data_IF_580079256283
#
_entry.id   IF_580079256283
#
_cell.length_a   1.000
_cell.length_b   1.000
_cell.length_c   1.000
_cell.angle_alpha   90.00
_cell.angle_beta   90.00
_cell.angle_gamma   90.00
#
_symmetry.space_group_name_H-M   'P 1'
#
loop_
_entity.id
_entity.type
_entity.pdbx_description
1 polymer ?
#
# COMPACT_ATOMS: atom_id res chain seq x y z
N UNK A 1 -42.87 31.93 -32.81
CA UNK A 1 -42.93 32.85 -33.78
C UNK A 1 -41.24 33.17 -34.30
N UNK A 2 -41.60 33.23 -35.69
CA UNK A 2 -40.24 33.35 -36.71
C UNK A 2 -39.04 33.01 -36.10
N UNK A 3 -37.91 32.39 -37.21
CA UNK A 3 -36.55 32.35 -37.53
C UNK A 3 -36.15 33.32 -38.43
N UNK A 4 -34.21 33.16 -38.57
CA UNK A 4 -33.68 33.92 -39.44
C UNK A 4 -32.02 33.16 -38.97
N UNK A 5 -31.74 31.95 -39.25
CA UNK A 5 -30.93 31.83 -40.73
C UNK A 5 -29.69 32.35 -40.88
N UNK A 6 -28.58 31.42 -40.63
CA UNK A 6 -27.36 31.20 -40.67
C UNK A 6 -27.22 32.08 -42.37
N UNK A 7 -25.49 32.02 -42.92
CA UNK A 7 -24.62 31.11 -43.84
C UNK A 7 -23.30 30.26 -43.05
N UNK A 8 -23.11 29.72 -43.88
CA UNK A 8 -21.57 28.91 -43.27
C UNK A 8 -20.99 28.95 -44.30
N UNK A 9 -19.67 28.66 -44.22
CA UNK A 9 -18.73 28.04 -45.31
C UNK A 9 -17.10 29.00 -45.10
N UNK A 10 -16.37 28.29 -44.76
CA UNK A 10 -14.94 27.14 -45.50
C UNK A 10 -14.21 26.55 -44.54
N UNK A 11 -13.35 25.43 -44.96
CA UNK A 11 -12.93 24.53 -44.55
C UNK A 11 -11.35 24.59 -44.13
N UNK A 12 -10.77 23.70 -43.46
CA UNK A 12 -10.50 23.74 -42.64
C UNK A 12 -8.57 23.63 -41.93
N UNK A 13 -8.81 23.77 -40.82
CA UNK A 13 -6.93 24.09 -40.24
C UNK A 13 -6.83 22.96 -39.24
N UNK A 14 -5.88 21.77 -39.30
CA UNK A 14 -6.02 21.12 -38.44
C UNK A 14 -5.27 21.55 -36.73
N UNK A 15 -6.79 21.26 -35.95
CA UNK A 15 -6.16 21.43 -34.56
C UNK A 15 -6.16 20.49 -33.31
N UNK A 16 -4.71 19.85 -33.26
CA UNK A 16 -4.72 18.59 -32.52
C UNK A 16 -5.20 19.39 -30.98
N UNK A 17 -5.93 18.27 -31.17
CA UNK A 17 -6.87 17.82 -29.23
C UNK A 17 -5.84 17.39 -28.93
N UNK A 18 -4.95 18.15 -27.79
CA UNK A 18 -3.92 17.99 -26.76
C UNK A 18 -4.85 16.55 -25.58
N UNK A 19 -4.91 15.70 -25.47
CA UNK A 19 -5.15 14.79 -24.72
C UNK A 19 -3.90 14.87 -23.45
N UNK A 20 -4.54 15.30 -22.39
CA UNK A 20 -3.54 15.51 -20.82
C UNK A 20 -3.33 13.91 -20.92
N UNK A 21 -1.80 12.74 -21.30
CA UNK A 21 -1.96 12.23 -20.50
C UNK A 21 -1.29 12.03 -19.03
N UNK A 22 -1.94 11.11 -18.00
CA UNK A 22 -1.53 11.02 -17.24
C UNK A 22 -0.16 10.15 -17.16
N UNK A 23 0.93 10.62 -16.80
CA UNK A 23 2.53 9.80 -16.97
C UNK A 23 2.46 8.65 -16.15
N UNK A 24 1.75 7.55 -16.15
CA UNK A 24 2.69 6.64 -14.73
C UNK A 24 3.63 6.16 -15.30
N UNK A 25 4.73 6.14 -15.57
CA UNK A 25 6.30 6.18 -15.12
C UNK A 25 6.69 5.15 -14.67
N UNK A 26 6.14 3.53 -14.90
CA UNK A 26 7.03 2.36 -14.60
C UNK A 26 8.35 2.31 -14.76
N UNK A 27 9.71 2.34 -13.98
CA UNK A 27 10.76 2.54 -14.43
C UNK A 27 11.82 1.31 -14.76
N UNK A 28 11.86 0.96 -16.70
CA UNK A 28 12.51 0.98 -16.59
C UNK A 28 13.60 -0.66 -16.46
N UNK A 29 13.31 -1.72 -17.28
CA UNK A 29 14.33 -2.90 -17.43
C UNK A 29 15.22 -2.93 -18.26
N UNK A 30 16.67 -3.26 -18.35
CA UNK A 30 17.83 -3.23 -18.68
C UNK A 30 17.83 -4.57 -19.73
N UNK A 31 17.73 -4.29 -20.87
CA UNK A 31 18.06 -5.38 -21.81
C UNK A 31 19.18 -6.74 -21.69
N UNK A 32 18.13 -7.35 -22.17
CA UNK A 32 18.89 -9.28 -22.88
C UNK A 32 19.77 -8.76 -23.75
N UNK A 33 21.72 -9.63 -23.51
CA UNK A 33 22.22 -9.72 -24.76
C UNK A 33 22.32 -11.42 -24.78
N UNK A 34 22.80 -11.79 -26.19
CA UNK A 34 22.29 -13.30 -26.22
C UNK A 34 24.07 -14.03 -26.57
N UNK A 35 24.25 -14.66 -26.01
CA UNK A 35 25.50 -15.19 -26.95
C UNK A 35 25.08 -16.67 -26.60
N UNK A 36 25.46 -17.32 -27.56
CA UNK A 36 25.40 -19.16 -28.04
C UNK A 36 26.93 -19.66 -27.72
N UNK A 37 26.67 -20.46 -27.10
CA UNK A 37 27.72 -21.73 -27.79
C UNK A 37 27.57 -23.22 -26.59
N UNK A 38 27.07 -23.98 -27.81
CA UNK A 38 26.87 -25.64 -27.03
C UNK A 38 28.06 -26.00 -26.75
N UNK A 39 27.97 -27.32 -26.24
CA UNK A 39 28.32 -28.49 -26.31
C UNK A 39 27.82 -29.43 -25.36
N UNK A 40 27.43 -30.79 -26.04
CA UNK A 40 26.75 -32.03 -25.17
C UNK A 40 28.29 -32.92 -25.07
N UNK A 41 28.14 -33.46 -23.92
CA UNK A 41 28.47 -35.41 -24.17
C UNK A 41 28.17 -35.63 -22.27
N UNK A 42 27.78 -36.98 -22.08
CA UNK A 42 28.26 -38.07 -21.48
C UNK A 42 27.92 -38.30 -19.95
N UNK A 43 27.12 -39.37 -20.13
CA UNK A 43 26.66 -39.98 -18.27
C UNK A 43 27.46 -40.74 -18.16
N UNK A 44 26.98 -41.07 -16.26
CA UNK A 44 27.32 -42.29 -15.45
C UNK A 44 28.41 -42.38 -15.01
N UNK A 45 28.55 -43.16 -13.63
CA UNK A 45 27.75 -44.16 -12.79
C UNK A 45 27.54 -43.24 -11.35
N UNK A 46 26.90 -44.52 -10.99
CA UNK A 46 26.58 -43.98 -9.41
C UNK A 46 27.31 -44.70 -8.08
N UNK A 47 27.59 -44.13 -7.12
CA UNK A 47 28.01 -44.44 -5.70
C UNK A 47 27.42 -44.80 -4.88
N UNK A 48 27.45 -45.83 -4.22
CA UNK A 48 26.66 -46.46 -3.04
C UNK A 48 26.25 -45.93 -1.79
N UNK A 49 25.26 -46.55 -1.99
CA UNK A 49 24.19 -46.97 0.02
C UNK A 49 25.47 -47.47 0.96
N UNK A 50 25.36 -46.93 2.37
CA UNK A 50 26.11 -47.55 3.24
C UNK A 50 25.14 -47.56 4.42
N UNK A 51 25.35 -48.45 5.56
CA UNK A 51 24.78 -49.71 5.66
C UNK A 51 23.66 -49.35 7.69
N UNK A 52 22.75 -49.84 7.23
CA UNK A 52 21.76 -50.11 7.93
C UNK A 52 22.45 -50.42 9.65
N UNK A 53 22.23 -49.88 10.73
CA UNK A 53 22.80 -50.31 12.45
C UNK A 53 21.61 -50.94 12.66
N UNK A 54 21.94 -51.89 14.13
CA UNK A 54 21.34 -52.89 13.79
C UNK A 54 19.95 -52.64 15.02
N UNK A 55 18.86 -52.92 15.10
CA UNK A 55 17.48 -52.83 15.79
C UNK A 55 17.86 -54.03 17.21
N UNK A 56 17.46 -53.47 18.48
CA UNK A 56 17.65 -54.35 19.86
C UNK A 56 16.63 -54.59 19.69
N UNK A 57 16.30 -56.16 20.85
CA UNK A 57 14.78 -56.85 20.75
C UNK A 57 14.09 -56.18 21.93
N UNK A 58 12.76 -56.74 22.49
CA UNK A 58 11.89 -55.66 22.86
C UNK A 58 11.78 -56.21 24.36
N UNK A 59 11.11 -55.47 25.38
CA UNK A 59 11.25 -56.17 26.46
C UNK A 59 9.57 -56.17 26.96
N UNK A 60 9.69 -57.22 28.07
CA UNK A 60 8.35 -57.10 28.02
C UNK A 60 7.37 -56.60 29.08
N UNK A 61 5.85 -56.89 28.36
CA UNK A 61 4.65 -55.99 29.20
C UNK A 61 4.81 -56.18 30.38
N UNK A 62 3.94 -54.69 31.04
CA UNK A 62 3.82 -54.56 32.31
C UNK A 62 2.75 -53.88 32.61
N UNK A 63 1.37 -55.16 33.18
CA UNK A 63 0.21 -54.21 33.59
C UNK A 63 -0.41 -53.01 33.71
N UNK A 64 -1.63 -52.97 32.99
CA UNK A 64 -2.84 -51.51 33.16
C UNK A 64 -2.42 -51.33 34.51
N UNK A 65 -2.09 -49.81 34.34
CA UNK A 65 -2.71 -48.89 35.15
C UNK A 65 -3.14 -47.81 35.00
N UNK A 66 -4.84 -47.23 35.42
CA UNK A 66 -5.32 -46.05 35.08
C UNK A 66 -4.55 -44.76 35.07
N UNK A 67 -4.68 -44.06 33.72
CA UNK A 67 -4.13 -42.61 33.40
C UNK A 67 -5.22 -41.82 33.76
N UNK A 68 -4.30 -41.07 35.03
CA UNK A 68 -5.42 -39.64 35.20
C UNK A 68 -5.92 -39.04 33.76
N UNK A 69 -7.24 -38.68 34.38
CA UNK A 69 -8.29 -37.57 33.43
C UNK A 69 -7.34 -36.49 33.23
N UNK A 70 -6.56 -35.93 32.06
CA UNK A 70 -6.24 -34.63 31.74
C UNK A 70 -7.17 -33.65 32.17
N UNK A 71 -6.99 -32.39 32.82
CA UNK A 71 -7.45 -31.28 33.34
C UNK A 71 -8.20 -30.86 31.90
N UNK A 72 -9.37 -29.87 32.17
CA UNK A 72 -9.83 -29.23 30.76
C UNK A 72 -8.56 -28.33 30.47
N UNK A 73 -7.97 -27.85 29.54
CA UNK A 73 -7.11 -27.32 28.77
C UNK A 73 -7.83 -25.62 29.72
N UNK A 74 -6.90 -25.17 29.88
CA UNK A 74 -7.83 -23.27 29.79
C UNK A 74 -7.88 -22.75 28.41
N UNK A 75 -9.57 -22.06 29.27
CA UNK A 75 -9.44 -21.09 27.83
C UNK A 75 -8.62 -20.41 27.05
N UNK A 76 -8.66 -20.22 25.82
CA UNK A 76 -7.87 -19.07 25.08
C UNK A 76 -7.82 -18.21 25.85
N UNK A 77 -7.37 -17.20 26.59
CA UNK A 77 -7.24 -15.94 26.98
C UNK A 77 -6.87 -15.09 25.51
N UNK A 78 -8.44 -14.12 25.37
CA UNK A 78 -8.35 -13.61 24.32
C UNK A 78 -7.64 -12.52 24.85
N UNK A 79 -5.80 -12.85 24.10
CA UNK A 79 -5.07 -11.32 24.13
C UNK A 79 -5.60 -10.88 22.52
N UNK A 80 -6.36 -9.72 22.93
CA UNK A 80 -6.41 -8.89 21.77
C UNK A 80 -5.02 -8.46 21.64
N UNK A 81 -4.67 -8.54 20.45
CA UNK A 81 -3.61 -8.38 19.28
C UNK A 81 -3.28 -7.39 18.88
N UNK A 82 -2.39 -6.48 19.94
CA UNK A 82 -2.20 -5.41 20.06
C UNK A 82 -1.57 -4.43 18.37
N UNK A 83 -2.33 -4.13 18.13
CA UNK A 83 -2.06 -2.90 16.91
C UNK A 83 -0.28 -3.00 16.38
N UNK A 84 0.06 -3.10 15.10
CA UNK A 84 1.45 -2.88 14.70
C UNK A 84 1.80 -1.51 14.85
N UNK A 85 3.14 -1.28 15.14
CA UNK A 85 3.09 0.11 15.20
C UNK A 85 4.31 1.21 14.14
N UNK A 86 4.03 2.36 13.95
CA UNK A 86 4.60 2.98 13.60
C UNK A 86 5.32 4.11 14.19
N UNK A 87 6.73 4.05 14.38
CA UNK A 87 7.08 4.64 15.15
C UNK A 87 6.68 4.21 16.46
N UNK A 88 6.38 5.45 17.56
CA UNK A 88 5.78 4.99 18.74
C UNK A 88 4.38 4.98 19.00
N UNK A 89 4.08 4.94 17.79
CA UNK A 89 2.07 5.01 17.81
C UNK A 89 1.56 3.77 17.50
N UNK A 90 0.47 3.84 17.62
CA UNK A 90 -0.48 2.40 17.15
C UNK A 90 -0.69 2.82 15.51
N UNK A 91 -0.49 1.53 14.31
CA UNK A 91 -1.19 1.75 13.64
C UNK A 91 -2.45 1.93 13.25
N UNK A 92 -3.00 3.07 13.66
CA UNK A 92 -4.83 2.68 14.08
C UNK A 92 -5.16 1.52 14.97
N UNK A 93 -6.90 2.36 16.19
CA UNK A 93 -6.92 0.76 16.87
C UNK A 93 -6.82 0.19 16.45
N UNK A 94 -6.95 -1.22 17.29
CA UNK A 94 -7.07 -2.56 16.82
C UNK A 94 -8.22 -3.20 16.16
N UNK A 95 -9.35 -2.28 16.43
CA UNK A 95 -10.78 -2.31 15.42
C UNK A 95 -11.19 -2.03 14.08
N UNK A 96 -9.81 -1.00 13.70
CA UNK A 96 -9.63 -0.67 12.61
C UNK A 96 -9.79 -1.84 11.45
N UNK A 97 -10.41 -1.82 10.53
CA UNK A 97 -10.35 -2.59 9.59
C UNK A 97 -8.87 -3.05 8.35
N UNK A 98 -8.11 -2.20 8.65
CA UNK A 98 -6.73 -2.28 8.45
C UNK A 98 -6.11 -3.58 9.07
N UNK A 99 -6.86 -3.35 10.53
CA UNK A 99 -5.76 -4.48 11.32
C UNK A 99 -6.95 -5.73 11.54
N UNK A 100 -7.76 -5.63 10.47
CA UNK A 100 -9.03 -6.92 11.16
C UNK A 100 -8.52 -8.05 9.95
N UNK A 101 -8.44 -8.85 11.04
CA UNK A 101 -7.76 -10.33 9.67
C UNK A 101 -9.65 -11.07 9.07
N UNK A 102 -9.06 -10.95 7.98
CA UNK A 102 -10.37 -11.64 7.26
C UNK A 102 -9.91 -13.10 6.23
N UNK A 103 -9.23 -13.93 6.92
CA UNK A 103 -8.82 -15.09 6.44
C UNK A 103 -9.79 -16.17 6.88
N UNK A 104 -10.57 -15.80 7.75
CA UNK A 104 -12.16 -16.48 7.91
C UNK A 104 -12.90 -16.57 6.11
N UNK A 105 -12.85 -17.42 5.48
CA UNK A 105 -13.92 -17.89 4.04
C UNK A 105 -15.02 -17.70 4.82
N UNK A 106 -15.34 -18.64 5.78
CA UNK A 106 -16.96 -18.47 6.52
C UNK A 106 -17.74 -17.38 6.23
N UNK A 107 -16.69 -16.05 7.50
CA UNK A 107 -16.99 -15.00 7.49
C UNK A 107 -16.71 -13.69 6.41
N UNK A 108 -15.72 -14.16 6.05
CA UNK A 108 -15.61 -13.16 4.87
C UNK A 108 -15.65 -14.01 3.26
N UNK A 109 -16.46 -14.53 2.59
CA UNK A 109 -16.60 -14.74 1.39
C UNK A 109 -15.58 -14.11 0.56
N UNK A 110 -15.22 -15.31 -0.83
CA UNK A 110 -14.81 -14.90 -1.65
C UNK A 110 -15.95 -13.44 -2.41
N UNK A 111 -16.05 -12.73 -2.93
CA UNK A 111 -16.37 -11.81 -3.80
C UNK A 111 -17.08 -12.25 -5.05
N UNK A 112 -18.43 -12.05 -5.30
CA UNK A 112 -19.23 -12.87 -6.39
C UNK A 112 -18.05 -12.27 -7.81
N UNK A 113 -17.45 -11.07 -8.06
CA UNK A 113 -16.96 -10.80 -9.09
C UNK A 113 -15.54 -10.97 -9.66
N UNK A 114 -14.98 -11.78 -8.28
CA UNK A 114 -13.33 -12.22 -7.94
C UNK A 114 -13.05 -12.68 -9.08
N UNK A 115 -13.60 -13.71 -9.50
CA UNK A 115 -13.20 -14.65 -10.65
C UNK A 115 -13.51 -13.43 -12.34
N UNK A 116 -14.20 -12.80 -12.29
CA UNK A 116 -13.83 -11.99 -13.33
C UNK A 116 -13.23 -10.73 -13.50
N UNK A 117 -13.45 -9.98 -12.19
CA UNK A 117 -11.83 -9.40 -11.78
C UNK A 117 -10.53 -9.69 -12.13
N UNK A 118 -9.64 -11.40 -11.93
CA UNK A 118 -8.89 -12.15 -12.24
C UNK A 118 -8.91 -12.15 -13.43
N UNK A 119 -9.62 -12.19 -13.84
CA UNK A 119 -9.71 -12.65 -15.70
C UNK A 119 -9.27 -11.44 -16.19
N UNK A 120 -9.82 -9.94 -16.05
CA UNK A 120 -9.81 -8.97 -16.87
C UNK A 120 -8.22 -8.24 -16.15
N UNK A 121 -7.58 -8.84 -15.20
CA UNK A 121 -6.13 -8.36 -15.23
C UNK A 121 -5.13 -9.41 -15.77
N UNK A 122 -5.35 -10.82 -15.41
CA UNK A 122 -5.06 -12.05 -16.34
C UNK A 122 -4.83 -12.90 -15.00
N UNK A 123 -4.90 -14.00 -14.36
CA UNK A 123 -4.50 -14.75 -13.83
C UNK A 123 -2.98 -14.79 -13.45
N UNK A 124 -2.36 -14.85 -14.93
CA UNK A 124 -0.65 -15.17 -14.52
C UNK A 124 -0.09 -14.07 -14.03
N UNK A 125 -1.09 -13.11 -13.91
CA UNK A 125 0.06 -11.60 -13.51
C UNK A 125 0.49 -12.51 -11.82
N UNK A 126 2.68 -12.09 -11.80
CA UNK A 126 2.73 -12.37 -11.01
C UNK A 126 2.70 -11.00 -9.84
N UNK A 127 2.84 -11.23 -8.31
CA UNK A 127 3.09 -10.29 -7.49
C UNK A 127 4.48 -9.52 -7.73
N UNK A 128 4.40 -8.34 -7.78
CA UNK A 128 5.91 -7.46 -8.07
C UNK A 128 5.64 -6.58 -6.50
N UNK A 129 7.24 -7.01 -6.04
CA UNK A 129 7.23 -5.76 -5.14
C UNK A 129 7.80 -4.46 -5.45
N UNK A 130 6.93 -3.46 -5.26
CA UNK A 130 7.16 -2.01 -5.36
C UNK A 130 7.83 -1.17 -4.56
N UNK A 131 9.38 -1.91 -4.11
CA UNK A 131 10.34 -1.50 -3.07
C UNK A 131 11.36 -2.04 -3.51
N UNK A 132 12.89 -1.33 -2.93
CA UNK A 132 14.34 -2.36 -3.07
C UNK A 132 15.11 -2.30 -1.94
N UNK A 133 16.40 -2.21 -1.98
CA UNK A 133 16.81 -2.53 -0.95
C UNK A 133 18.10 -0.82 -0.52
N UNK A 134 18.37 -0.54 -1.52
CA UNK A 134 18.62 0.96 -1.15
C UNK A 134 17.93 1.87 -0.33
N UNK A 135 18.48 2.59 0.35
CA UNK A 135 18.06 3.91 1.52
C UNK A 135 18.78 4.89 0.87
N UNK A 136 19.54 4.99 -0.11
CA UNK A 136 20.60 6.24 -0.27
C UNK A 136 19.85 7.27 -1.67
N UNK A 137 19.39 8.23 -1.44
CA UNK A 137 18.47 8.80 -1.92
C UNK A 137 18.67 9.38 -2.77
N UNK A 138 20.09 9.68 -3.57
CA UNK A 138 21.14 9.92 -3.91
C UNK A 138 21.08 8.58 -5.58
N UNK A 139 20.86 7.65 -5.11
CA UNK A 139 20.81 6.76 -5.77
C UNK A 139 19.38 5.79 -6.42
N UNK A 140 19.07 7.12 -7.60
CA UNK A 140 17.69 6.83 -8.09
C UNK A 140 17.31 5.41 -9.22
N UNK A 141 18.20 4.83 -9.38
CA UNK A 141 18.17 3.32 -10.15
C UNK A 141 17.73 2.04 -9.01
N UNK A 142 18.22 2.67 -7.61
CA UNK A 142 18.39 1.26 -6.62
C UNK A 142 17.14 1.50 -5.27
N UNK A 143 17.19 3.20 -5.23
CA UNK A 143 16.35 3.88 -4.33
C UNK A 143 14.54 3.47 -4.92
N UNK A 144 14.21 2.51 -4.16
CA UNK A 144 12.70 2.55 -4.92
C UNK A 144 11.85 1.88 -3.49
N UNK A 145 10.60 2.31 -3.88
CA UNK A 145 9.22 2.17 -2.65
C UNK A 145 9.26 3.72 -2.23
N UNK A 146 8.34 3.57 -1.05
CA UNK A 146 7.95 4.60 -0.68
C UNK A 146 8.45 4.95 0.75
N UNK A 147 9.65 5.40 1.22
CA UNK A 147 9.89 6.11 2.66
C UNK A 147 8.95 6.31 3.51
N UNK A 148 9.23 6.10 4.89
CA UNK A 148 8.52 7.23 6.15
C UNK A 148 9.21 8.08 6.84
N UNK A 149 9.33 9.07 6.91
CA UNK A 149 9.93 9.94 7.56
C UNK A 149 9.28 9.99 9.52
N UNK A 150 10.07 9.92 10.34
CA UNK A 150 9.58 10.07 11.90
C UNK A 150 10.28 11.43 12.34
N UNK A 151 9.20 12.31 12.75
CA UNK A 151 9.52 13.84 13.02
C UNK A 151 8.91 13.72 14.84
N UNK A 152 9.34 14.37 15.82
CA UNK A 152 8.81 14.31 17.10
C UNK A 152 7.64 15.81 17.31
N UNK A 153 7.44 16.56 16.45
CA UNK A 153 6.29 17.60 16.01
C UNK A 153 6.90 18.70 16.18
N UNK A 154 8.14 18.48 16.99
CA UNK A 154 8.95 20.13 18.23
C UNK A 154 9.72 20.75 16.54
N UNK A 155 10.15 21.83 17.06
CA UNK A 155 11.04 22.35 16.32
C UNK A 155 12.23 22.03 16.03
N UNK A 156 12.97 21.03 16.57
CA UNK A 156 14.02 19.92 16.55
C UNK A 156 13.97 19.42 15.20
N UNK A 157 12.48 18.46 15.21
CA UNK A 157 12.98 17.13 13.69
C UNK A 157 12.33 17.96 12.68
N UNK A 158 11.68 19.40 13.17
CA UNK A 158 10.22 19.37 12.04
C UNK A 158 10.39 20.70 12.25
N UNK A 159 10.02 21.53 10.15
CA UNK A 159 10.11 22.61 10.46
C UNK A 159 8.98 23.58 10.11
N UNK A 160 8.08 22.82 9.99
CA UNK A 160 6.12 22.87 10.00
C UNK A 160 6.38 23.49 8.74
N UNK A 161 6.57 23.59 7.58
CA UNK A 161 7.17 24.73 6.61
C UNK A 161 6.02 25.01 6.11
N UNK A 162 5.18 26.24 5.35
CA UNK A 162 4.75 26.72 4.49
C UNK A 162 4.71 25.88 3.33
N UNK A 163 3.23 25.85 3.40
CA UNK A 163 2.93 24.64 1.96
C UNK A 163 1.88 25.15 1.18
N UNK A 164 2.42 25.56 -0.20
CA UNK A 164 1.56 25.86 -1.71
C UNK A 164 1.21 24.59 -2.29
N UNK A 165 -0.33 24.94 -2.54
CA UNK A 165 -1.11 23.96 -3.79
C UNK A 165 -0.90 24.52 -5.00
N UNK A 166 0.30 25.26 -5.64
CA UNK A 166 -0.41 26.22 -6.55
C UNK A 166 1.55 26.56 -7.41
N UNK A 167 1.67 25.12 -7.89
CA UNK A 167 2.75 25.05 -8.61
C UNK A 167 3.24 26.26 -9.59
N UNK A 168 2.19 26.76 -10.15
CA UNK A 168 2.69 27.62 -11.66
C UNK A 168 3.27 28.85 -10.72
N UNK A 169 3.36 29.35 -9.42
CA UNK A 169 3.88 30.46 -8.77
C UNK A 169 5.20 29.82 -8.51
N UNK A 170 5.94 28.30 -8.97
CA UNK A 170 7.25 28.33 -8.74
C UNK A 170 8.02 28.40 -10.21
N UNK A 171 7.10 28.80 -11.06
CA UNK A 171 7.07 28.92 -12.71
C UNK A 171 8.21 27.32 -13.42
N UNK A 172 8.27 26.24 -12.76
CA UNK A 172 8.65 25.02 -13.29
C UNK A 172 7.35 23.87 -13.77
N UNK A 173 6.02 23.93 -12.91
CA UNK A 173 4.89 22.96 -13.50
C UNK A 173 3.97 24.35 -13.66
N UNK A 174 2.61 23.85 -14.42
CA UNK A 174 1.69 24.34 -14.63
C UNK A 174 0.56 23.89 -14.04
N UNK A 175 0.94 22.75 -12.84
CA UNK A 175 -0.32 21.86 -11.88
C UNK A 175 -0.77 22.87 -10.75
N UNK A 176 -1.89 22.74 -10.64
CA UNK A 176 -2.47 23.12 -9.51
C UNK A 176 -3.33 22.17 -8.49
N UNK A 177 -2.82 22.08 -7.45
CA UNK A 177 -3.25 20.59 -6.75
C UNK A 177 -4.92 21.14 -5.98
N UNK A 178 -5.53 20.00 -4.90
CA UNK A 178 -6.59 20.02 -4.34
C UNK A 178 -6.54 20.64 -2.99
N UNK A 179 -6.39 21.78 -2.72
CA UNK A 179 -6.50 21.99 -1.42
C UNK A 179 -7.79 21.98 -0.79
N UNK A 180 -9.01 22.45 -1.38
CA UNK A 180 -10.12 21.84 -0.92
C UNK A 180 -10.73 20.37 -0.02
N UNK A 181 -9.58 19.45 -0.85
CA UNK A 181 -10.18 18.13 -0.28
C UNK A 181 -8.63 17.87 0.45
N UNK A 182 -7.77 18.05 0.63
CA UNK A 182 -6.31 18.49 1.23
C UNK A 182 -6.48 18.76 3.16
N UNK A 183 -5.60 18.22 3.33
CA UNK A 183 -5.37 18.56 5.15
C UNK A 183 -4.03 19.36 5.14
N UNK A 184 -3.76 20.20 6.01
CA UNK A 184 -2.89 20.96 6.26
C UNK A 184 -2.49 20.96 8.01
N UNK A 185 -1.34 21.45 8.21
CA UNK A 185 -0.97 21.74 9.46
C UNK A 185 -1.30 23.34 9.91
N UNK A 186 -2.15 23.69 11.01
CA UNK A 186 -2.49 25.30 11.50
C UNK A 186 -1.96 25.30 12.99
N UNK A 187 -1.54 26.43 13.18
CA UNK A 187 -1.02 26.21 14.58
C UNK A 187 -2.43 26.20 15.84
N UNK A 188 -1.80 25.44 16.75
CA UNK A 188 -3.00 25.11 17.89
C UNK A 188 -2.19 25.17 19.16
N UNK A 189 -2.42 25.75 19.69
CA UNK A 189 -1.31 25.72 21.19
C UNK A 189 -0.29 26.16 21.14
N UNK A 190 0.75 25.54 21.54
CA UNK A 190 2.14 25.67 21.04
C UNK A 190 2.50 24.74 20.09
N UNK A 191 2.28 23.83 19.57
CA UNK A 191 2.12 23.29 17.83
C UNK A 191 1.54 22.96 16.83
N UNK A 192 1.05 22.41 16.07
CA UNK A 192 -0.27 22.08 15.25
C UNK A 192 -1.13 21.39 15.19
N UNK A 193 -1.90 21.42 14.55
CA UNK A 193 -3.54 20.99 14.43
C UNK A 193 -3.62 20.40 13.25
N UNK A 194 -5.26 19.37 13.11
CA UNK A 194 -5.10 18.85 11.84
C UNK A 194 -6.08 19.70 11.27
N UNK A 195 -6.11 20.52 10.08
CA UNK A 195 -7.45 21.41 9.67
C UNK A 195 -7.50 20.08 8.01
N UNK A 196 -8.91 20.32 8.08
CA UNK A 196 -9.67 19.91 6.69
C UNK A 196 -9.76 20.95 6.12
N UNK A 197 -9.92 20.88 4.53
CA UNK A 197 -9.93 21.87 3.25
C UNK A 197 -9.44 22.76 3.71
N UNK A 198 -8.24 22.86 3.11
CA UNK A 198 -6.60 23.57 3.47
C UNK A 198 -7.26 25.00 2.42
N UNK A 199 -8.38 24.79 1.42
CA UNK A 199 -9.10 26.30 0.89
C UNK A 199 -9.34 26.83 1.78
N UNK A 200 -10.12 26.92 3.50
CA UNK A 200 -10.46 27.23 4.04
C UNK A 200 -9.53 28.00 5.15
N UNK A 201 -8.48 27.69 4.94
CA UNK A 201 -7.11 28.20 5.88
C UNK A 201 -6.41 29.15 4.82
N UNK A 202 -6.02 30.23 5.67
CA UNK A 202 -5.06 31.12 4.55
C UNK A 202 -3.75 30.58 4.20
N UNK A 203 -3.07 30.87 2.85
CA UNK A 203 -2.40 30.22 1.95
C UNK A 203 -0.89 30.54 3.43
N UNK A 204 -0.50 31.92 3.73
CA UNK A 204 0.41 32.02 4.41
C UNK A 204 0.08 31.16 6.03
N UNK A 205 -0.80 30.61 6.00
CA UNK A 205 -0.94 29.83 7.46
C UNK A 205 -0.77 27.98 7.17
N UNK A 206 -1.25 28.36 6.28
CA UNK A 206 -1.06 26.19 6.11
C UNK A 206 0.58 26.09 6.16
N UNK A 207 1.02 24.88 6.88
CA UNK A 207 2.08 23.83 7.04
C UNK A 207 1.85 22.71 6.85
N UNK A 208 2.81 21.93 6.64
CA UNK A 208 3.06 20.62 6.57
C UNK A 208 4.24 20.19 7.49
N UNK A 209 4.22 19.18 8.24
CA UNK A 209 5.36 18.88 9.04
C UNK A 209 6.75 17.57 8.68
N UNK A 210 7.50 18.96 7.37
CA UNK A 210 8.73 18.21 6.63
C UNK A 210 9.68 18.70 7.65
N UNK A 211 10.44 16.90 7.63
CA UNK A 211 11.77 16.87 8.32
C UNK A 211 12.57 17.90 8.01
N UNK A 212 13.50 18.00 8.88
CA UNK A 212 14.93 19.12 9.15
C UNK A 212 15.86 18.40 8.33
N UNK A 213 16.50 16.88 9.12
CA UNK A 213 17.02 16.03 8.47
C UNK A 213 16.52 14.88 8.11
N UNK A 214 17.56 14.30 6.79
CA UNK A 214 17.19 13.10 6.43
C UNK A 214 16.03 12.80 5.69
N UNK A 215 15.87 13.68 5.45
CA UNK A 215 14.61 14.00 4.35
C UNK A 215 14.35 12.95 3.64
N UNK A 216 13.23 11.75 3.31
CA UNK A 216 13.14 10.60 2.48
C UNK A 216 11.81 11.09 1.76
N UNK A 217 11.78 10.79 0.69
CA UNK A 217 11.03 11.18 -0.13
C UNK A 217 10.94 9.89 -1.77
N UNK A 218 9.74 9.17 -1.92
CA UNK A 218 9.83 8.59 -3.03
C UNK A 218 10.45 9.47 -4.59
N UNK A 219 11.27 8.17 -4.64
CA UNK A 219 12.53 8.39 -6.21
C UNK A 219 13.34 9.51 -5.70
N UNK A 220 14.02 10.14 -3.95
CA UNK A 220 14.97 10.42 -3.69
C UNK A 220 15.04 11.84 -3.94
N UNK A 221 16.50 12.07 -4.13
CA UNK A 221 16.68 12.98 -4.70
C UNK A 221 16.28 14.07 -6.11
N UNK A 222 14.86 12.82 -6.82
CA UNK A 222 14.47 13.65 -7.76
C UNK A 222 13.54 15.10 -7.66
N UNK A 223 13.99 15.93 -7.67
CA UNK A 223 13.07 17.35 -7.84
C UNK A 223 12.69 18.05 -8.92
N UNK A 224 12.47 17.50 -10.10
CA UNK A 224 11.37 18.09 -10.89
C UNK A 224 10.15 17.39 -11.21
N UNK A 225 9.15 18.27 -10.63
CA UNK A 225 8.02 17.38 -11.09
C UNK A 225 7.58 16.86 -12.42
N UNK A 226 8.07 17.20 -13.47
CA UNK A 226 7.70 17.01 -14.87
C UNK A 226 8.05 15.92 -15.25
N UNK A 227 9.04 15.70 -14.66
CA UNK A 227 9.76 13.91 -15.07
C UNK A 227 9.96 12.95 -13.45
N UNK A 228 10.19 13.74 -12.15
CA UNK A 228 10.00 12.36 -11.79
C UNK A 228 8.81 11.94 -10.91
N UNK A 229 8.01 12.24 -10.94
CA UNK A 229 6.16 11.77 -10.97
C UNK A 229 5.99 12.24 -9.14
N UNK A 230 5.15 11.07 -8.67
CA UNK A 230 4.24 10.63 -7.42
C UNK A 230 5.14 11.47 -6.26
N UNK A 231 6.70 11.20 -6.36
CA UNK A 231 7.52 11.68 -5.21
C UNK A 231 6.46 11.74 -3.99
N UNK A 232 5.76 10.78 -3.34
CA UNK A 232 5.71 11.06 -1.97
C UNK A 232 6.17 11.47 -0.75
N UNK A 233 5.64 12.23 0.02
CA UNK A 233 5.96 12.52 0.89
C UNK A 233 5.48 12.07 2.49
N UNK A 234 5.99 11.50 3.18
CA UNK A 234 4.87 10.16 4.29
C UNK A 234 5.63 10.68 5.67
N UNK A 235 5.43 11.20 6.30
CA UNK A 235 5.73 11.53 7.61
C UNK A 235 4.76 11.49 9.10
N UNK A 236 5.08 10.57 10.08
CA UNK A 236 4.72 10.04 10.71
C UNK A 236 5.07 10.96 12.03
N UNK A 237 4.21 12.22 12.70
CA UNK A 237 4.30 12.32 14.19
C UNK A 237 4.56 11.76 15.07
N UNK A 238 5.17 11.47 16.09
CA UNK A 238 5.35 10.61 17.29
C UNK A 238 5.28 11.82 18.47
N UNK A 239 4.40 10.66 19.68
CA UNK A 239 4.02 11.57 20.51
C UNK A 239 2.38 11.84 20.32
N UNK A 240 1.99 12.63 19.30
CA UNK A 240 1.23 13.28 18.90
C UNK A 240 0.27 12.53 18.09
N UNK A 241 1.21 11.24 17.90
CA UNK A 241 0.20 10.40 17.46
C UNK A 241 -0.30 10.39 15.34
N UNK A 242 0.02 11.28 14.83
CA UNK A 242 -0.65 12.24 13.65
C UNK A 242 0.12 11.67 12.28
N UNK A 243 -0.55 10.89 11.40
CA UNK A 243 0.42 10.57 9.88
C UNK A 243 -0.08 11.54 9.18
N UNK A 244 0.92 12.05 8.23
CA UNK A 244 0.71 13.00 7.22
C UNK A 244 1.27 12.71 5.90
N UNK A 245 0.53 12.66 5.10
CA UNK A 245 0.72 12.62 3.60
C UNK A 245 0.59 13.36 2.89
N UNK A 246 1.96 13.26 1.80
CA UNK A 246 2.02 14.08 0.35
C UNK A 246 2.21 13.71 -0.93
N UNK A 247 1.37 14.07 -1.67
CA UNK A 247 1.28 13.65 -3.06
C UNK A 247 2.11 14.48 -3.90
N UNK A 248 2.47 14.38 -4.81
CA UNK A 248 3.34 15.54 -5.63
C UNK A 248 4.01 16.38 -4.54
N UNK A 249 4.92 16.31 -3.46
CA UNK A 249 5.31 16.91 -2.52
C UNK A 249 6.66 17.17 -2.90
N UNK A 250 7.29 18.66 -3.73
CA UNK A 250 8.64 18.99 -3.87
C UNK A 250 8.80 20.11 -3.40
N UNK A 251 9.96 20.56 -2.91
CA UNK A 251 10.61 21.69 -3.21
C UNK A 251 11.47 22.47 -4.02
N UNK A 252 10.59 23.42 -4.66
CA UNK A 252 11.31 24.49 -5.35
C UNK A 252 11.52 25.77 -5.31
N UNK A 253 12.93 26.20 -5.83
CA UNK A 253 12.75 27.37 -5.45
C UNK A 253 13.20 27.93 -3.86
N UNK A 254 13.59 26.87 -3.01
CA UNK A 254 12.86 26.91 -1.39
C UNK A 254 11.77 26.99 -0.84
N UNK A 255 10.57 27.29 -1.58
CA UNK A 255 8.98 26.96 -1.29
C UNK A 255 8.78 25.57 -1.44
N UNK A 256 8.20 25.10 -0.65
CA UNK A 256 7.55 23.37 -0.29
C UNK A 256 5.88 23.76 -0.94
N UNK A 257 5.44 22.40 -2.10
CA UNK A 257 4.09 22.63 -3.16
C UNK A 257 4.15 20.92 -2.60
N UNK A 258 2.86 20.79 -3.40
CA UNK A 258 2.03 19.64 -3.10
C UNK A 258 0.64 19.83 -3.96
N UNK A 259 0.49 18.62 -4.43
CA UNK A 259 -0.64 18.55 -5.11
C UNK A 259 -2.07 18.19 -4.25
N UNK A 260 -1.79 17.58 -3.37
CA UNK A 260 -2.65 16.47 -2.13
C UNK A 260 -1.83 16.58 -1.41
N UNK A 261 -2.56 16.49 -0.05
CA UNK A 261 -2.14 16.06 1.75
C UNK A 261 -3.30 15.43 2.51
N UNK A 262 -2.83 14.80 2.83
CA UNK A 262 -4.01 14.03 3.87
C UNK A 262 -3.19 13.84 4.89
N UNK A 263 -3.90 14.08 6.13
CA UNK A 263 -3.91 13.65 7.59
C UNK A 263 -4.57 12.80 8.46
N UNK A 264 -4.14 11.76 9.20
CA UNK A 264 -5.06 11.32 9.75
C UNK A 264 -4.43 11.26 11.44
N UNK A 265 -5.39 11.17 12.27
CA UNK A 265 -5.19 10.72 13.61
C UNK A 265 -5.11 9.50 14.06
N UNK A 266 -4.05 8.85 14.19
CA UNK A 266 -3.85 7.45 14.27
C UNK A 266 -4.39 7.09 15.54
N UNK A 267 -4.66 7.65 16.66
CA UNK A 267 -5.63 7.25 17.53
C UNK A 267 -6.72 7.13 17.61
N UNK A 268 -7.71 7.48 16.38
CA UNK A 268 -8.84 7.45 15.88
C UNK A 268 -9.35 6.36 14.56
N UNK A 269 -10.66 6.23 14.51
CA UNK A 269 -11.39 5.46 13.47
C UNK A 269 -11.82 6.22 12.49
N UNK A 270 -11.46 7.22 12.30
CA UNK A 270 -12.29 8.57 11.54
C UNK A 270 -11.86 8.20 10.20
N UNK A 271 -12.92 8.00 9.15
CA UNK A 271 -12.03 8.06 7.81
C UNK A 271 -12.07 9.58 7.32
N UNK A 272 -11.18 9.85 6.28
CA UNK A 272 -11.12 10.94 5.55
C UNK A 272 -13.24 11.53 4.98
N UNK A 273 -13.49 12.80 4.73
CA UNK A 273 -14.50 12.94 3.50
C UNK A 273 -14.95 11.78 3.01
N UNK A 274 -16.24 11.46 2.55
CA UNK A 274 -16.38 10.71 1.35
C UNK A 274 -16.02 11.78 -0.13
N UNK A 275 -15.71 11.21 -1.03
CA UNK A 275 -15.16 11.68 -2.53
C UNK A 275 -13.89 12.62 -1.76
N UNK A 276 -13.24 12.71 -1.11
CA UNK A 276 -12.03 13.29 -1.20
C UNK A 276 -10.84 12.70 -1.61
N UNK A 277 -10.01 13.38 -2.40
CA UNK A 277 -8.28 12.44 -2.94
C UNK A 277 -7.75 12.63 -1.18
N UNK A 278 -6.78 12.13 -1.96
CA UNK A 278 -5.60 11.73 -0.79
C UNK A 278 -4.27 11.51 -1.28
N UNK A 279 -2.97 11.62 -0.35
CA UNK A 279 -1.73 11.08 -1.21
C UNK A 279 -2.10 10.08 -2.17
N UNK A 280 -3.02 8.86 -1.42
CA UNK A 280 -3.28 7.62 -2.12
C UNK A 280 -4.29 7.95 -3.12
N UNK A 281 -4.78 7.76 -4.25
CA UNK A 281 -5.90 7.71 -5.44
C UNK A 281 -6.78 6.95 -4.52
N UNK A 282 -7.50 6.11 -3.87
CA UNK A 282 -8.21 5.74 -2.92
C UNK A 282 -8.94 6.68 -2.09
N UNK A 283 -8.15 7.41 -1.59
CA UNK A 283 -8.25 8.21 -0.64
C UNK A 283 -8.08 7.63 0.56
N UNK A 284 -7.36 6.06 0.74
CA UNK A 284 -6.61 5.76 1.51
C UNK A 284 -5.14 6.21 2.22
N UNK A 285 -5.11 5.94 3.24
CA UNK A 285 -3.40 6.52 3.66
C UNK A 285 -2.44 5.56 3.15
N UNK A 286 -1.59 5.85 3.18
CA UNK A 286 -0.44 5.02 2.31
C UNK A 286 0.30 4.26 3.05
N UNK A 287 0.76 4.95 4.25
CA UNK A 287 2.02 4.40 5.38
C UNK A 287 1.61 3.36 5.89
N UNK A 288 0.16 3.10 6.27
CA UNK A 288 -0.44 1.72 7.32
C UNK A 288 -0.28 0.72 6.22
N UNK A 289 -0.35 0.80 5.25
CA UNK A 289 -0.54 -0.48 4.34
C UNK A 289 0.76 -0.62 3.43
N UNK A 290 1.95 -0.07 3.67
CA UNK A 290 3.46 -0.47 3.26
C UNK A 290 3.85 -1.79 3.84
N UNK A 291 4.37 -2.55 2.73
CA UNK A 291 5.40 -3.46 3.65
C UNK A 291 6.42 -3.13 3.87
N UNK A 292 6.70 -3.63 5.52
CA UNK A 292 8.18 -3.26 6.15
C UNK A 292 9.11 -3.96 6.79
N UNK A 293 10.46 -3.87 6.22
CA UNK A 293 11.30 -4.59 6.58
C UNK A 293 11.27 -4.94 8.01
N UNK A 294 11.57 -4.36 8.77
CA UNK A 294 11.48 -4.94 10.10
C UNK A 294 10.25 -5.49 10.60
N UNK A 295 8.99 -5.49 10.15
CA UNK A 295 8.24 -6.53 10.61
C UNK A 295 8.06 -7.50 9.61
N UNK A 296 8.58 -7.52 8.36
CA UNK A 296 8.47 -9.16 7.42
C UNK A 296 10.11 -9.41 8.18
N UNK A 297 10.88 -8.87 8.97
CA UNK A 297 12.10 -9.32 9.41
C UNK A 297 11.55 -10.36 10.74
N UNK A 298 10.99 -9.72 11.41
CA UNK A 298 10.51 -10.12 12.92
C UNK A 298 9.14 -11.54 12.22
N UNK A 299 8.92 -11.88 11.25
CA UNK A 299 8.25 -13.10 10.47
C UNK A 299 6.33 -12.61 10.65
N UNK A 300 6.10 -11.60 11.22
CA UNK A 300 4.78 -11.35 11.29
C UNK A 300 4.60 -9.97 10.31
N UNK A 301 3.56 -9.81 9.99
CA UNK A 301 2.99 -8.13 9.18
C UNK A 301 1.60 -8.55 9.45
N UNK A 302 0.74 -7.59 10.44
CA UNK A 302 -0.01 -7.38 11.43
C UNK A 302 -1.18 -6.54 11.14
N UNK A 303 -0.91 -5.93 9.48
CA UNK A 303 -2.09 -5.15 8.95
C UNK A 303 -2.29 -5.64 7.22
N UNK A 304 -3.20 -5.00 6.72
CA UNK A 304 -3.26 -4.97 5.20
C UNK A 304 -2.53 -4.49 4.71
N UNK A 305 -1.86 -4.92 3.55
CA UNK A 305 -1.29 -4.22 2.63
C UNK A 305 -1.64 -3.33 1.65
N UNK A 306 -1.35 -2.57 0.58
CA UNK A 306 -1.67 -1.93 -0.89
C UNK A 306 -1.52 -2.41 -1.56
N UNK A 307 -2.40 -2.56 -3.36
CA UNK A 307 -1.92 -3.22 -4.63
C UNK A 307 -2.68 -2.06 -5.16
N UNK A 308 -2.05 -2.18 -6.34
CA UNK A 308 -2.18 -1.05 -7.90
C UNK A 308 -2.74 -2.16 -8.92
N UNK A 309 -3.50 -1.91 -9.69
CA UNK A 309 -3.80 -2.30 -11.05
C UNK A 309 -3.88 -0.75 -12.43
N UNK A 310 -3.67 -1.42 -13.27
CA UNK A 310 -3.69 -0.79 -14.59
C UNK A 310 -5.15 0.15 -14.90
N UNK A 311 -5.17 1.26 -15.14
CA UNK A 311 -6.50 2.33 -15.07
C UNK A 311 -7.26 1.37 -15.98
N UNK A 312 -6.55 0.73 -17.32
CA UNK A 312 -7.83 -0.22 -17.61
C UNK A 312 -8.56 -1.03 -17.30
N UNK A 313 -7.91 -1.66 -16.18
CA UNK A 313 -9.40 -2.76 -14.95
C UNK A 313 -9.73 -1.82 -13.99
N UNK A 314 -9.61 -0.89 -13.62
CA UNK A 314 -10.67 -0.30 -12.80
C UNK A 314 -11.51 0.42 -12.88
N UNK A 315 -12.61 0.47 -12.03
CA UNK A 315 -13.82 0.69 -12.05
C UNK A 315 -14.05 2.71 -11.75
N UNK A 316 -14.46 3.31 -12.67
CA UNK A 316 -14.65 4.76 -11.94
C UNK A 316 -15.48 4.64 -10.85
N UNK A 317 -15.30 4.21 -9.96
CA UNK A 317 -16.11 3.83 -8.72
C UNK A 317 -14.83 3.46 -6.96
N UNK A 318 -15.49 3.52 -6.24
CA UNK A 318 -14.72 3.29 -4.91
C UNK A 318 -16.24 2.62 -4.26
N UNK A 319 -15.37 1.49 -3.52
CA UNK A 319 -16.08 0.82 -2.31
C UNK A 319 -15.49 0.91 -1.15
N UNK A 320 -16.04 1.20 0.24
CA UNK A 320 -15.71 1.27 1.35
C UNK A 320 -14.24 0.14 1.78
N UNK A 321 -13.47 0.39 2.39
CA UNK A 321 -12.91 1.97 3.07
C UNK A 321 -12.28 3.10 2.17
N UNK A 322 -12.01 2.30 0.74
CA UNK A 322 -12.00 4.14 -0.06
C UNK A 322 -12.86 4.69 0.09
N UNK A 323 -12.67 6.69 -0.39
CA UNK A 323 -13.05 7.44 -0.07
C UNK A 323 -13.14 8.08 -1.57
N UNK A 324 -12.22 7.69 -2.14
CA UNK A 324 -12.08 8.42 -4.04
C UNK A 324 -11.53 7.07 -4.58
N UNK A 325 -11.60 7.45 -6.02
CA UNK A 325 -11.04 6.70 -7.12
C UNK A 325 -10.32 7.87 -7.91
N UNK A 326 -9.51 7.48 -8.71
CA UNK A 326 -8.93 8.21 -10.24
C UNK A 326 -8.82 7.23 -11.13
N UNK A 327 -9.34 8.03 -12.10
CA UNK A 327 -9.08 7.45 -13.24
C UNK A 327 -10.12 6.35 -13.50
N UNK A 328 -10.07 5.10 -13.90
CA UNK A 328 -11.08 4.47 -14.02
C UNK A 328 -12.38 4.57 -15.39
N UNK A 329 -12.71 3.80 -15.79
CA UNK A 329 -13.86 4.01 -16.86
C UNK A 329 -14.19 2.36 -17.40
N UNK A 330 -13.34 0.95 -17.05
CA UNK A 330 -14.52 0.21 -17.53
C UNK A 330 -15.44 -0.48 -16.80
N UNK A 331 -16.56 -0.69 -17.09
CA UNK A 331 -17.30 -1.07 -17.27
C UNK A 331 -17.38 -2.64 -16.00
N UNK A 332 -18.01 -2.45 -14.67
CA UNK A 332 -17.81 -3.27 -13.81
C UNK A 332 -16.59 -3.88 -13.36
N UNK A 333 -15.58 -2.88 -14.29
CA UNK A 333 -13.92 -2.99 -13.61
C UNK A 333 -13.66 -2.94 -12.27
N UNK A 334 -12.57 -3.26 -11.25
CA UNK A 334 -12.46 -3.45 -10.16
C UNK A 334 -12.53 -1.69 -9.44
N UNK A 335 -13.06 -2.36 -8.56
CA UNK A 335 -13.22 -0.23 -7.55
C UNK A 335 -11.67 -0.73 -6.72
N UNK A 336 -12.23 1.01 -6.05
CA UNK A 336 -10.92 1.03 -5.57
C UNK A 336 -11.90 1.17 -4.05
N UNK A 337 -10.70 0.88 -2.87
CA UNK A 337 -11.36 0.08 -2.15
C UNK A 337 -11.68 -1.35 -1.91
N UNK A 338 -11.61 -2.42 -3.11
CA UNK A 338 -11.78 -3.78 -2.84
C UNK A 338 -10.45 -4.59 -2.21
N UNK A 339 -11.16 -5.24 -1.63
CA UNK A 339 -9.45 -6.25 -0.99
C UNK A 339 -9.56 -7.21 -1.55
N UNK A 340 -8.09 -7.45 -1.94
CA UNK A 340 -7.95 -9.20 -2.91
C UNK A 340 -7.16 -10.17 -1.48
N UNK A 341 -7.23 -10.99 -1.25
CA UNK A 341 -6.36 -11.85 -0.55
C UNK A 341 -5.91 -13.31 -0.74
N UNK A 342 -4.50 -13.50 -0.37
CA UNK A 342 -4.14 -15.01 -0.84
C UNK A 342 -4.88 -15.91 -0.30
N UNK A 343 -5.33 -17.21 -1.31
CA UNK A 343 -6.26 -18.27 -1.07
C UNK A 343 -6.02 -19.10 -0.04
N UNK A 344 -6.73 -19.76 0.85
CA UNK A 344 -6.27 -20.20 1.77
C UNK A 344 -5.34 -21.62 1.46
N UNK A 345 -5.48 -22.21 0.26
CA UNK A 345 -5.06 -23.62 -0.12
C UNK A 345 -4.03 -23.18 -0.81
N UNK A 346 -3.27 -21.79 -0.61
CA UNK A 346 -1.98 -21.74 -1.06
C UNK A 346 -1.00 -22.20 -0.37
N UNK A 347 -0.29 -22.93 -0.32
CA UNK A 347 1.06 -23.29 0.19
C UNK A 347 2.21 -22.56 0.63
N UNK A 348 2.79 -22.11 1.23
CA UNK A 348 3.55 -20.99 1.43
C UNK A 348 4.84 -21.92 1.78
N UNK A 349 5.92 -22.00 0.05
CA UNK A 349 7.27 -22.85 1.02
C UNK A 349 7.55 -22.63 2.36
N UNK A 350 8.24 -23.98 3.01
CA UNK A 350 9.34 -23.88 4.03
C UNK A 350 10.47 -23.42 3.53
N UNK A 351 10.82 -22.97 2.36
CA UNK A 351 12.69 -22.86 2.15
C UNK A 351 12.17 -21.35 1.79
N UNK A 352 11.48 -20.78 1.78
CA UNK A 352 11.46 -19.27 1.45
C UNK A 352 12.09 -18.62 2.59
N UNK A 353 11.99 -17.06 2.21
CA UNK A 353 12.67 -16.16 4.08
C UNK A 353 11.46 -15.88 4.72
N UNK A 354 11.81 -15.67 5.98
CA UNK A 354 11.26 -15.19 6.57
C UNK A 354 9.99 -13.93 6.63
N UNK A 355 10.82 -12.87 5.47
CA UNK A 355 10.14 -12.20 4.82
C UNK A 355 9.01 -12.12 4.12
N UNK A 356 9.37 -13.06 3.06
CA UNK A 356 8.40 -13.22 2.24
C UNK A 356 7.42 -14.84 2.29
N UNK A 357 7.94 -15.39 4.06
CA UNK A 357 6.66 -15.53 4.29
C UNK A 357 5.80 -15.01 5.59
N UNK A 358 6.63 -13.85 6.22
CA UNK A 358 5.41 -12.77 6.73
C UNK A 358 4.66 -12.12 5.75
N UNK A 359 4.94 -12.06 4.38
CA UNK A 359 4.39 -10.60 3.18
C UNK A 359 3.03 -11.78 2.71
N UNK A 360 3.86 -13.02 2.43
CA UNK A 360 2.55 -14.13 2.11
C UNK A 360 1.46 -14.33 3.07
N UNK A 361 1.76 -14.44 4.42
CA UNK A 361 0.57 -14.58 5.64
C UNK A 361 -0.18 -13.23 5.68
N UNK A 362 0.03 -12.48 5.70
CA UNK A 362 -0.27 -11.08 5.93
C UNK A 362 -0.88 -10.86 4.88
N UNK A 363 -1.03 -11.52 3.07
CA UNK A 363 -1.96 -11.39 1.89
C UNK A 363 -2.51 -12.36 2.22
N UNK A 364 -2.85 -13.19 3.12
CA UNK A 364 -3.81 -14.12 3.56
C UNK A 364 -4.70 -13.68 4.77
N UNK A 365 -4.29 -13.44 5.82
CA UNK A 365 -4.96 -12.69 7.45
C UNK A 365 -5.44 -11.23 6.91
N UNK A 366 -4.80 -10.29 6.60
CA UNK A 366 -5.20 -9.11 6.12
C UNK A 366 -6.00 -8.52 4.92
N UNK A 367 -5.26 -9.48 3.97
CA UNK A 367 -5.45 -8.69 2.37
C UNK A 367 -4.85 -7.56 2.04
N UNK A 368 -4.83 -7.19 0.69
CA UNK A 368 -4.48 -5.99 -0.12
C UNK A 368 -5.66 -5.51 -0.58
N UNK A 369 -5.37 -4.05 -0.33
CA UNK A 369 -6.55 -2.94 -0.84
C UNK A 369 -6.42 -2.06 -1.99
N UNK A 370 -6.84 -1.99 -2.81
CA UNK A 370 -6.77 -1.49 -4.47
C UNK A 370 -7.01 -0.58 -3.93
N UNK A 371 -5.32 0.68 -4.25
CA UNK A 371 -5.33 1.60 -3.67
C UNK A 371 -4.84 2.86 -4.69
N UNK A 372 -4.55 2.35 -5.64
CA UNK A 372 -3.95 3.14 -6.77
C UNK A 372 -3.98 2.60 -8.42
N UNK A 373 -3.85 3.98 -9.24
CA UNK A 373 -3.88 3.41 -10.34
C UNK A 373 -2.20 3.14 -10.79
N UNK A 374 -1.49 2.12 -11.03
CA UNK A 374 -0.05 1.77 -11.51
C UNK A 374 -0.12 0.47 -12.20
N UNK A 375 1.01 -0.43 -12.00
CA UNK A 375 1.30 -1.49 -12.97
C UNK A 375 0.38 -2.73 -12.83
N UNK A 376 -0.11 -3.82 -13.00
CA UNK A 376 -0.99 -4.47 -12.48
C UNK A 376 -0.49 -5.33 -11.21
N UNK A 377 -0.32 -5.53 -9.50
CA UNK A 377 -0.61 -6.46 -8.96
C UNK A 377 0.89 -6.19 -8.41
N UNK A 378 1.06 -4.72 -8.38
CA UNK A 378 2.14 -4.23 -7.50
C UNK A 378 2.17 -3.66 -6.55
N UNK A 379 2.42 -4.17 -5.23
CA UNK A 379 3.14 -3.92 -3.80
C UNK A 379 3.41 -3.27 -3.40
N UNK A 380 3.12 -1.76 -2.52
CA UNK A 380 4.16 -0.93 -1.83
C UNK A 380 4.75 -1.40 -0.84
N UNK A 381 6.28 -0.63 -0.68
CA UNK A 381 7.03 -1.28 0.48
C UNK A 381 8.00 0.03 0.81
N UNK A 382 8.38 -0.01 2.02
CA UNK A 382 9.54 0.81 2.27
C UNK A 382 10.90 0.05 1.79
N UNK A 383 11.44 0.66 1.02
CA UNK A 383 13.31 1.07 0.48
C UNK A 383 14.11 0.47 1.62
N UNK A 384 14.60 -0.65 2.47
CA UNK A 384 15.44 -0.84 2.88
C UNK A 384 16.47 -1.65 2.92
N UNK A 385 18.10 -1.34 3.74
CA UNK A 385 18.82 -2.48 3.59
C UNK A 385 19.02 -3.59 4.31
N UNK A 386 17.81 -3.50 4.90
CA UNK A 386 17.66 -4.91 5.61
C UNK A 386 17.05 -6.11 4.76
N UNK A 387 16.16 -5.55 3.44
CA UNK A 387 15.77 -6.51 2.31
C UNK A 387 16.70 -7.41 2.09
N UNK A 388 16.43 -9.11 2.47
CA UNK A 388 16.61 -10.04 2.09
C UNK A 388 16.29 -10.37 0.43
N UNK A 389 17.24 -9.98 -0.49
CA UNK A 389 17.09 -9.93 -1.96
C UNK A 389 16.67 -11.42 -3.07
N UNK A 390 16.36 -12.31 -2.01
CA UNK A 390 15.69 -13.36 -2.40
C UNK A 390 14.20 -13.93 -2.15
N UNK A 391 13.64 -12.46 -1.37
CA UNK A 391 12.53 -11.89 -0.78
C UNK A 391 11.78 -11.75 -2.26
N UNK A 392 12.28 -11.46 -2.74
CA UNK A 392 11.43 -10.42 -4.05
C UNK A 392 11.07 -11.27 -5.23
N UNK A 393 12.22 -12.55 -5.52
CA UNK A 393 12.29 -13.53 -6.39
C UNK A 393 10.78 -14.78 -5.91
N UNK A 394 10.85 -14.71 -4.43
CA UNK A 394 10.02 -15.91 -3.54
C UNK A 394 8.48 -15.01 -3.47
N UNK A 395 8.30 -13.96 -3.81
CA UNK A 395 7.04 -13.54 -3.29
C UNK A 395 6.65 -13.39 -4.80
N UNK A 396 7.16 -12.74 -6.06
CA UNK A 396 6.94 -12.92 -7.66
C UNK A 396 6.20 -14.41 -7.83
N UNK A 397 6.60 -15.73 -6.83
CA UNK A 397 5.58 -16.93 -7.35
C UNK A 397 4.74 -17.03 -6.96
N UNK A 398 3.84 -16.13 -6.11
CA UNK A 398 2.67 -16.14 -6.37
C UNK A 398 1.92 -15.27 -7.54
N UNK A 399 1.10 -16.12 -8.23
CA UNK A 399 0.23 -15.28 -9.44
C UNK A 399 -1.17 -15.40 -9.06
N UNK A 400 -1.56 -14.09 -9.60
CA UNK A 400 -2.88 -13.43 -9.26
C UNK A 400 -4.14 -14.83 -9.03
N UNK A 401 -3.76 -15.90 -10.35
CA UNK A 401 -5.13 -16.75 -9.79
C UNK A 401 -5.08 -17.51 -8.37
N UNK A 402 -3.68 -17.35 -7.65
CA UNK A 402 -3.59 -17.52 -6.34
C UNK A 402 -4.42 -16.30 -5.52
N UNK A 403 -4.99 -15.56 -5.78
CA UNK A 403 -5.80 -14.37 -4.93
C UNK A 403 -7.11 -14.07 -5.17
N UNK A 404 -8.19 -14.30 -4.30
CA UNK A 404 -9.46 -13.88 -4.52
C UNK A 404 -9.60 -12.56 -3.77
N UNK A 405 -11.16 -11.82 -4.52
CA UNK A 405 -11.21 -10.57 -4.06
C UNK A 405 -12.13 -11.12 -2.64
N UNK A 406 -12.58 -10.21 -2.23
CA UNK A 406 -13.39 -10.52 -1.14
C UNK A 406 -14.42 -9.59 -0.53
N UNK A 407 -15.49 -10.31 -0.37
CA UNK A 407 -16.86 -9.81 0.30
C UNK A 407 -16.67 -9.35 1.58
N UNK A 408 -16.72 -7.57 1.61
CA UNK A 408 -16.82 -7.03 3.33
C UNK A 408 -17.79 -6.99 4.13
N UNK A 409 -18.84 -7.68 3.53
CA UNK A 409 -20.46 -7.86 4.07
C UNK A 409 -20.81 -8.17 5.56
N UNK A 410 -19.83 -8.62 5.94
CA UNK A 410 -19.88 -9.23 7.25
C UNK A 410 -19.43 -7.72 8.06
N UNK A 411 -18.96 -7.09 7.85
CA UNK A 411 -18.77 -5.68 8.71
C UNK A 411 -19.61 -4.60 7.84
N UNK A 412 -19.86 -4.76 6.43
CA UNK A 412 -20.66 -3.50 6.48
C UNK A 412 -22.04 -3.70 6.42
N UNK A 413 -22.61 -4.56 6.56
CA UNK A 413 -24.43 -5.07 6.72
C UNK A 413 -24.40 -5.20 8.23
N UNK A 414 -23.50 -5.12 9.45
CA UNK A 414 -23.59 -5.29 10.40
C UNK A 414 -24.83 -3.99 10.89
N UNK A 415 -25.37 -4.07 11.94
CA UNK A 415 -26.08 -2.78 12.56
C UNK A 415 -25.63 -1.58 13.03
N UNK A 416 -23.84 -2.02 13.25
CA UNK A 416 -23.57 -1.20 13.89
C UNK A 416 -22.52 0.22 12.80
N UNK A 417 -22.47 -0.79 11.65
CA UNK A 417 -21.49 -0.31 10.75
C UNK A 417 -21.96 1.22 10.75
N UNK A 418 -20.78 2.19 10.66
CA UNK A 418 -20.73 3.46 9.82
C UNK A 418 -19.73 3.49 8.63
N UNK A 419 -20.39 4.11 7.83
CA UNK A 419 -19.85 4.43 6.94
C UNK A 419 -18.70 5.44 6.76
N UNK A 420 -18.58 6.18 8.01
CA UNK A 420 -17.41 7.41 7.88
C UNK A 420 -16.33 6.69 9.13
N UNK A 421 -16.63 5.72 9.24
CA UNK A 421 -15.31 4.78 10.19
C UNK A 421 -14.71 3.84 9.60
N UNK A 422 -13.39 3.74 10.18
CA UNK A 422 -12.62 2.41 9.74
C UNK A 422 -13.33 1.39 10.72
N UNK A 423 -13.69 1.27 11.81
CA UNK A 423 -14.56 0.48 12.79
C UNK A 423 -14.72 -0.63 11.71
N UNK A 424 -14.25 -1.97 12.09
CA UNK A 424 -14.56 -3.43 11.53
C UNK A 424 -14.97 -4.65 12.79
N UNK A 425 -15.08 -3.79 13.77
CA UNK A 425 -15.77 -4.30 15.12
C UNK A 425 -15.65 -3.88 16.48
N UNK A 426 -16.98 -4.01 16.59
CA UNK A 426 -17.29 -3.90 17.62
C UNK A 426 -17.59 -4.65 19.13
N UNK A 427 -17.38 -4.09 20.49
CA UNK A 427 -17.17 -4.76 21.95
C UNK A 427 -18.88 -4.82 22.32
#
# INVERSE_FOLDING_TARGET
MNRTRIPAGLRPLAGATLLLWLAACGGGGGTDVNASRGTVDAAAPPAAEAPATPVAPPAPAASDAAAPVPAPAPAPVSVTAQAPLLGDCELFPADAVFNTRIDDASRFPAHADSARWINLVGGSTRFRADWWRSEDPTQRDAYYGIPVNLVDGTSASTDWAPLSYDFRSSGVSSDVGWPHESDCAVAEGDGFGIARNCSNVPSGSRRFPIPKFDLKNEGGTCNDPNTCGDHHLLVVEQGACRLWEGFATYKLNGSWYSLATAAWNLKSLDLRPDTWTAADAAGLPITPFLVKAAEASAGEIRHALRVTFRDAVLARQHTWPARHFAGGDTPGGIPFGAVLRLKSDFVIPDHWTTQAKAIATAAKRYGLYVSDIGMDFYVQGEPSVQWDERTFGQVSAIPLSQMEFVDLGAITRDPRFSRDSMAAQWR
#
